data_IF_160356292536
#
_entry.id   IF_160356292536
#
_cell.length_a   1.000
_cell.length_b   1.000
_cell.length_c   1.000
_cell.angle_alpha   90.00
_cell.angle_beta   90.00
_cell.angle_gamma   90.00
#
_symmetry.space_group_name_H-M   'P 1'
#
loop_
_entity.id
_entity.type
_entity.pdbx_description
1 polymer ?
#
# COMPACT_ATOMS: atom_id res chain seq x y z
N UNK A 1 -15.75 -14.79 19.72
CA UNK A 1 -14.98 -13.62 20.60
C UNK A 1 -13.55 -14.05 19.38
N UNK A 2 -13.32 -12.92 19.29
CA UNK A 2 -12.36 -12.80 18.70
C UNK A 2 -10.66 -12.18 18.95
N UNK A 3 -10.23 -12.82 18.28
CA UNK A 3 -8.50 -12.71 18.57
C UNK A 3 -7.41 -12.01 17.70
N UNK A 4 -7.45 -10.40 17.77
CA UNK A 4 -6.79 -9.60 17.63
C UNK A 4 -5.84 -9.39 18.65
N UNK A 5 -4.76 -10.10 18.71
CA UNK A 5 -3.46 -9.83 20.11
C UNK A 5 -2.37 -9.09 19.58
N UNK A 6 -2.51 -7.90 19.13
CA UNK A 6 -1.72 -6.89 19.77
C UNK A 6 -2.69 -5.29 20.05
N UNK A 7 -2.17 -5.20 21.62
CA UNK A 7 -2.78 -3.84 22.33
C UNK A 7 -4.06 -3.65 21.99
N UNK A 8 -4.88 -4.55 22.05
CA UNK A 8 -6.27 -4.21 23.09
C UNK A 8 -7.49 -5.47 24.05
N UNK A 9 -7.34 -4.37 25.04
CA UNK A 9 -8.00 -4.92 26.67
C UNK A 9 -9.30 -4.72 25.85
N UNK A 10 -10.02 -6.00 25.96
CA UNK A 10 -11.40 -5.96 25.80
C UNK A 10 -12.02 -6.70 26.95
N UNK A 11 -13.03 -6.92 28.04
CA UNK A 11 -13.99 -7.52 28.96
C UNK A 11 -14.49 -8.19 28.31
N UNK A 12 -13.84 -10.04 28.70
CA UNK A 12 -14.76 -10.93 27.93
C UNK A 12 -15.72 -10.85 29.24
N UNK A 13 -17.15 -10.78 28.62
CA UNK A 13 -18.32 -11.59 28.74
C UNK A 13 -18.48 -12.05 27.88
N UNK A 14 -18.90 -13.95 28.79
CA UNK A 14 -19.43 -14.92 27.54
C UNK A 14 -20.91 -15.02 27.81
N UNK A 15 -21.12 -15.31 26.25
CA UNK A 15 -22.49 -14.98 26.00
C UNK A 15 -23.01 -16.54 25.40
N UNK A 16 -24.09 -16.93 25.70
CA UNK A 16 -24.78 -18.22 25.33
C UNK A 16 -25.33 -17.64 24.26
N UNK A 17 -25.33 -18.30 22.96
CA UNK A 17 -26.10 -18.71 21.89
C UNK A 17 -26.58 -19.88 21.80
N UNK A 18 -28.34 -19.55 21.12
CA UNK A 18 -28.88 -20.41 20.56
C UNK A 18 -29.40 -20.34 19.51
N UNK A 19 -29.05 -21.37 18.23
CA UNK A 19 -30.06 -21.31 17.35
C UNK A 19 -30.52 -22.43 17.19
N UNK A 20 -31.79 -22.42 16.51
CA UNK A 20 -32.85 -23.31 15.96
C UNK A 20 -31.71 -23.95 14.65
N UNK A 21 -32.83 -25.12 14.48
CA UNK A 21 -32.33 -25.45 13.33
C UNK A 21 -32.26 -24.77 11.73
N UNK A 22 -31.50 -24.93 10.87
CA UNK A 22 -31.37 -24.43 9.86
C UNK A 22 -30.73 -22.87 9.95
N UNK A 23 -31.07 -21.98 11.39
CA UNK A 23 -30.52 -20.84 11.42
C UNK A 23 -28.81 -20.96 11.29
N UNK A 24 -28.96 -19.46 10.98
CA UNK A 24 -27.18 -19.04 10.85
C UNK A 24 -27.15 -17.83 11.33
N UNK A 25 -25.96 -17.95 12.08
CA UNK A 25 -25.12 -16.47 12.63
C UNK A 25 -24.26 -16.10 11.94
N UNK A 26 -24.12 -14.70 11.30
CA UNK A 26 -22.91 -14.42 10.75
C UNK A 26 -22.64 -13.21 11.34
N UNK A 27 -21.20 -13.26 11.38
CA UNK A 27 -20.10 -12.02 11.83
C UNK A 27 -19.54 -11.74 10.64
N UNK A 28 -19.81 -10.06 10.39
CA UNK A 28 -18.58 -9.13 9.67
C UNK A 28 -17.49 -9.08 10.34
N UNK A 29 -16.18 -8.91 9.84
CA UNK A 29 -15.46 -8.25 10.22
C UNK A 29 -14.76 -7.34 9.03
N UNK A 30 -14.46 -5.51 9.10
CA UNK A 30 -13.25 -4.96 7.53
C UNK A 30 -12.42 -4.57 8.51
N UNK A 31 -11.47 -5.21 8.10
CA UNK A 31 -9.88 -5.32 8.02
C UNK A 31 -9.64 -3.84 6.73
N UNK A 32 -8.90 -2.77 7.43
CA UNK A 32 -8.56 -1.81 6.27
C UNK A 32 -6.73 -1.98 5.90
N UNK A 33 -6.56 -3.18 6.13
CA UNK A 33 -5.59 -3.69 5.84
C UNK A 33 -3.80 -3.09 6.63
N UNK A 34 -4.38 -2.62 7.92
CA UNK A 34 -3.34 -2.00 8.62
C UNK A 34 -3.08 -2.85 10.11
N UNK A 35 -1.63 -2.58 10.43
CA UNK A 35 -1.40 -3.32 11.77
C UNK A 35 -0.53 -2.20 12.52
N UNK A 36 -1.04 -1.84 13.41
CA UNK A 36 -0.21 -1.13 14.42
C UNK A 36 -0.11 0.38 13.66
N UNK A 37 -1.35 0.88 13.25
CA UNK A 37 -1.33 2.00 12.49
C UNK A 37 -0.54 2.33 11.12
N UNK A 38 0.03 1.06 10.87
CA UNK A 38 0.46 0.87 9.01
C UNK A 38 0.07 -0.13 8.48
N UNK A 39 -0.38 0.18 7.28
CA UNK A 39 -0.25 -0.85 6.45
C UNK A 39 0.93 -1.83 6.31
N UNK A 40 0.28 -3.00 6.47
CA UNK A 40 0.89 -4.11 5.79
C UNK A 40 1.21 -4.33 4.35
N UNK A 41 2.53 -4.80 3.75
CA UNK A 41 3.44 -5.11 3.08
C UNK A 41 1.94 -5.87 1.51
N UNK A 42 2.46 -5.63 0.44
CA UNK A 42 1.50 -5.85 -1.23
C UNK A 42 2.07 -7.59 -0.88
N UNK A 43 0.99 -8.58 -0.65
CA UNK A 43 1.55 -9.58 -1.31
C UNK A 43 -0.13 -10.54 -0.73
N UNK A 44 0.10 -11.91 -1.17
CA UNK A 44 -0.85 -13.18 -0.20
C UNK A 44 -0.39 -13.71 1.12
N UNK A 45 -2.12 -13.25 1.62
CA UNK A 45 -2.02 -13.36 2.93
C UNK A 45 -3.18 -14.43 3.64
N UNK A 46 -2.57 -15.42 4.57
CA UNK A 46 -3.55 -15.96 5.11
C UNK A 46 -4.59 -15.32 6.47
N UNK A 47 -6.04 -15.68 5.79
CA UNK A 47 -7.04 -14.95 7.44
C UNK A 47 -7.23 -16.11 7.95
N UNK A 48 -6.91 -16.26 9.01
CA UNK A 48 -7.40 -17.54 9.83
C UNK A 48 -8.11 -16.64 11.14
N UNK A 49 -9.34 -17.19 10.94
CA UNK A 49 -10.80 -16.99 11.85
C UNK A 49 -10.88 -18.39 12.90
N UNK A 50 -11.02 -17.71 13.86
CA UNK A 50 -10.93 -18.50 15.28
C UNK A 50 -12.59 -18.03 16.15
N UNK A 51 -13.41 -19.00 16.14
CA UNK A 51 -14.54 -19.15 16.76
C UNK A 51 -14.12 -19.63 18.15
N UNK A 52 -14.21 -18.67 19.30
CA UNK A 52 -13.32 -19.09 20.53
C UNK A 52 -14.18 -19.33 21.63
N UNK A 53 -15.47 -20.58 20.90
CA UNK A 53 -16.48 -21.53 21.51
C UNK A 53 -15.70 -22.14 22.81
N UNK A 54 -16.27 -22.03 24.17
CA UNK A 54 -15.44 -22.97 25.15
C UNK A 54 -16.31 -24.13 25.34
N UNK A 55 -17.89 -24.40 24.97
CA UNK A 55 -18.26 -25.43 25.07
C UNK A 55 -19.12 -25.24 23.64
N UNK A 56 -20.17 -26.85 23.25
CA UNK A 56 -21.00 -26.68 22.21
C UNK A 56 -21.73 -27.87 22.69
N UNK A 57 -23.34 -27.67 22.66
CA UNK A 57 -24.10 -28.42 23.22
C UNK A 57 -23.88 -29.22 24.86
N UNK A 58 -23.63 -28.11 25.50
CA UNK A 58 -22.85 -28.70 27.30
C UNK A 58 -22.10 -28.82 27.05
N UNK A 59 -21.03 -29.92 26.02
CA UNK A 59 -19.96 -30.45 25.86
C UNK A 59 -18.80 -29.42 25.73
N UNK A 60 -17.56 -29.74 26.47
CA UNK A 60 -16.48 -29.04 25.98
C UNK A 60 -15.76 -29.05 24.40
N UNK A 61 -15.39 -27.82 23.84
CA UNK A 61 -14.70 -27.96 22.91
C UNK A 61 -13.18 -28.49 22.87
N UNK A 62 -13.09 -30.02 22.40
CA UNK A 62 -11.76 -30.98 22.64
C UNK A 62 -11.27 -30.78 21.13
N UNK A 63 -11.81 -30.31 19.86
CA UNK A 63 -10.82 -29.79 18.93
C UNK A 63 -11.44 -28.68 17.84
N UNK A 64 -10.42 -27.62 18.13
CA UNK A 64 -10.20 -26.08 18.12
C UNK A 64 -10.21 -26.21 16.97
N UNK A 65 -9.82 -26.96 16.07
CA UNK A 65 -10.25 -27.17 14.32
C UNK A 65 -11.11 -26.99 13.92
N UNK A 66 -12.16 -27.62 14.34
CA UNK A 66 -13.84 -27.09 14.16
C UNK A 66 -14.32 -25.75 14.16
N UNK A 67 -13.46 -25.24 14.90
CA UNK A 67 -14.13 -23.55 15.00
C UNK A 67 -13.05 -22.62 14.33
N UNK A 68 -12.11 -23.11 13.68
CA UNK A 68 -11.10 -22.58 12.65
C UNK A 68 -11.48 -22.48 11.18
N UNK A 69 -11.60 -21.40 10.68
CA UNK A 69 -11.75 -21.51 9.43
C UNK A 69 -10.73 -20.59 8.49
N UNK A 70 -9.65 -21.09 7.43
CA UNK A 70 -8.88 -20.38 6.23
C UNK A 70 -9.22 -19.93 5.79
N UNK A 71 -8.85 -18.72 4.85
CA UNK A 71 -8.81 -18.18 3.84
C UNK A 71 -7.43 -17.68 3.43
N UNK A 72 -7.35 -17.71 1.81
CA UNK A 72 -6.34 -16.79 1.23
C UNK A 72 -6.78 -15.54 1.16
N UNK A 73 -6.15 -14.29 1.05
CA UNK A 73 -6.25 -13.03 0.06
C UNK A 73 -5.22 -12.27 -0.11
N UNK A 74 -5.58 -12.05 -1.16
CA UNK A 74 -4.40 -10.66 -1.83
C UNK A 74 -4.56 -9.36 -1.37
N UNK A 75 -3.75 -9.13 -0.76
CA UNK A 75 -3.29 -7.51 -0.37
C UNK A 75 -3.21 -6.46 -1.10
N UNK A 76 -3.76 -5.59 -2.46
CA UNK A 76 -3.26 -5.03 -3.20
C UNK A 76 -2.05 -3.89 -2.67
N UNK A 77 -1.02 -3.37 -3.64
CA UNK A 77 -0.08 -2.52 -3.20
C UNK A 77 -1.21 -0.79 -3.50
N UNK A 78 -0.93 0.57 -2.67
CA UNK A 78 -1.25 1.37 -2.73
C UNK A 78 -1.72 2.04 -3.75
N UNK A 79 -0.52 1.95 -4.63
CA UNK A 79 -0.53 2.22 -5.91
C UNK A 79 -0.55 1.18 -7.11
N UNK A 80 -1.65 1.30 -7.62
CA UNK A 80 -2.14 0.25 -8.63
C UNK A 80 -0.92 0.45 -10.07
N UNK A 81 -0.69 1.50 -10.40
CA UNK A 81 0.68 1.50 -11.44
C UNK A 81 2.25 1.52 -11.37
N UNK A 82 2.52 2.05 -9.91
CA UNK A 82 3.57 1.91 -9.43
C UNK A 82 3.90 1.25 -8.42
N UNK A 83 5.09 0.13 -8.20
CA UNK A 83 5.69 0.14 -7.39
C UNK A 83 7.30 -0.01 -7.10
N UNK A 84 7.72 0.09 -5.69
CA UNK A 84 8.93 -0.20 -5.31
C UNK A 84 10.32 1.17 -5.83
N UNK A 85 9.40 2.36 -6.13
CA UNK A 85 10.23 3.48 -6.94
C UNK A 85 10.99 3.79 -5.87
N UNK A 86 12.92 3.97 -5.63
CA UNK A 86 13.65 4.20 -5.17
C UNK A 86 14.69 5.27 -5.72
N UNK A 87 14.74 6.20 -5.56
CA UNK A 87 16.19 6.99 -6.13
C UNK A 87 17.43 7.11 -5.36
N UNK A 88 18.51 6.70 -6.09
CA UNK A 88 19.79 7.13 -5.34
C UNK A 88 20.19 8.34 -6.32
N UNK A 89 21.46 8.70 -5.63
CA UNK A 89 21.99 9.76 -5.93
C UNK A 89 21.77 11.28 -5.61
N UNK A 90 22.64 12.39 -5.51
CA UNK A 90 22.44 13.83 -4.67
C UNK A 90 22.88 15.00 -5.53
N UNK A 91 22.79 15.94 -4.92
CA UNK A 91 22.91 17.47 -5.63
C UNK A 91 22.34 17.59 -6.98
N UNK A 92 21.53 17.08 -7.19
CA UNK A 92 20.52 17.07 -8.41
C UNK A 92 20.44 16.14 -9.35
N UNK A 93 21.63 14.99 -9.04
CA UNK A 93 21.69 13.96 -10.19
C UNK A 93 20.92 12.81 -9.64
N UNK A 94 20.00 11.87 -9.91
CA UNK A 94 19.33 11.45 -9.51
C UNK A 94 18.61 10.34 -10.79
N UNK A 95 19.40 9.35 -9.90
CA UNK A 95 18.69 7.71 -10.99
C UNK A 95 17.36 6.90 -10.28
N UNK A 96 16.16 6.65 -10.75
CA UNK A 96 15.09 6.54 -10.32
C UNK A 96 15.06 5.36 -10.81
N UNK A 97 14.81 3.76 -10.38
CA UNK A 97 14.46 3.07 -10.60
C UNK A 97 13.14 2.09 -9.86
N UNK A 98 12.12 1.60 -10.39
CA UNK A 98 10.80 0.74 -9.83
C UNK A 98 10.45 0.12 -11.01
N UNK A 99 9.29 -0.19 -10.83
CA UNK A 99 8.49 -1.54 -11.51
C UNK A 99 7.21 -0.49 -11.84
N UNK A 100 6.93 -0.48 -13.10
CA UNK A 100 5.14 0.22 -13.81
C UNK A 100 4.59 -0.49 -14.36
N UNK A 101 3.18 -0.77 -14.74
CA UNK A 101 2.52 -1.42 -15.19
C UNK A 101 1.31 -0.32 -15.66
N UNK A 102 1.83 0.97 -16.14
CA UNK A 102 0.79 1.92 -17.03
C UNK A 102 -0.39 1.19 -17.62
N UNK A 103 -1.70 1.84 -18.09
CA UNK A 103 -2.86 1.07 -18.30
C UNK A 103 -2.50 1.31 -19.66
N UNK A 104 -1.93 2.69 -20.20
CA UNK A 104 -1.93 2.53 -21.66
C UNK A 104 -0.07 2.54 -21.98
N UNK A 105 0.26 1.88 -21.40
CA UNK A 105 1.52 1.66 -21.55
C UNK A 105 2.66 2.91 -21.76
N UNK A 106 2.30 3.93 -20.72
CA UNK A 106 2.64 5.13 -20.41
C UNK A 106 2.78 5.58 -19.67
N UNK A 107 3.62 6.66 -18.93
CA UNK A 107 3.19 6.95 -18.04
C UNK A 107 3.63 8.29 -17.76
N UNK A 108 3.38 9.61 -17.07
CA UNK A 108 4.20 11.00 -16.75
C UNK A 108 4.50 11.30 -15.49
N UNK A 109 6.09 11.84 -15.15
CA UNK A 109 6.61 12.38 -14.52
C UNK A 109 6.76 13.82 -14.28
N UNK A 110 6.53 14.97 -13.24
CA UNK A 110 7.23 15.83 -13.02
C UNK A 110 8.14 16.01 -11.89
N UNK A 111 9.13 17.01 -11.36
CA UNK A 111 10.21 17.12 -10.57
C UNK A 111 9.56 18.70 -9.55
N UNK A 112 9.78 18.71 -8.56
CA UNK A 112 9.53 19.71 -8.15
C UNK A 112 10.04 20.23 -6.59
N UNK A 113 9.99 21.05 -5.80
CA UNK A 113 10.72 21.35 -4.90
C UNK A 113 10.26 21.80 -3.75
N UNK A 114 8.67 21.97 -4.31
CA UNK A 114 7.32 22.55 -2.92
C UNK A 114 7.14 24.17 -3.84
N UNK A 115 8.01 24.90 -3.66
CA UNK A 115 8.00 25.90 -4.52
C UNK A 115 7.57 26.48 -6.23
N UNK A 116 8.45 25.65 -6.93
CA UNK A 116 8.58 25.68 -8.35
C UNK A 116 8.53 24.17 -8.69
N UNK A 117 8.21 24.32 -9.83
CA UNK A 117 8.23 23.15 -10.47
C UNK A 117 10.23 23.36 -11.28
N UNK A 118 10.53 22.13 -10.97
CA UNK A 118 12.06 21.99 -11.50
C UNK A 118 12.26 21.43 -13.08
N UNK A 119 11.31 20.29 -13.28
CA UNK A 119 11.35 19.51 -14.82
C UNK A 119 9.63 19.62 -15.07
N UNK A 120 9.56 20.21 -16.24
CA UNK A 120 8.13 20.18 -16.66
C UNK A 120 7.66 18.71 -16.82
N UNK A 121 6.52 18.74 -16.93
CA UNK A 121 6.03 17.35 -17.20
C UNK A 121 6.38 16.54 -18.36
N UNK A 122 7.07 15.22 -18.08
CA UNK A 122 8.16 14.59 -19.22
C UNK A 122 6.71 13.05 -19.03
N UNK A 123 6.58 12.78 -20.37
CA UNK A 123 6.14 11.35 -20.87
C UNK A 123 7.05 10.50 -20.74
N UNK A 124 7.12 9.27 -20.19
CA UNK A 124 7.83 8.41 -20.58
C UNK A 124 6.79 6.91 -20.99
N UNK A 125 7.57 6.65 -22.14
CA UNK A 125 7.45 5.38 -22.41
C UNK A 125 7.36 3.76 -21.89
N UNK A 126 6.76 2.85 -21.42
CA UNK A 126 7.18 1.95 -20.77
C UNK A 126 7.25 0.67 -21.91
N UNK A 127 8.25 -0.20 -21.64
CA UNK A 127 8.08 -1.10 -22.37
C UNK A 127 7.40 -2.40 -21.98
N UNK A 128 6.17 -2.18 -21.13
CA UNK A 128 5.21 -2.91 -20.91
C UNK A 128 3.72 -2.15 -20.54
N UNK A 129 3.12 -3.04 -20.20
CA UNK A 129 1.66 -2.20 -19.72
C UNK A 129 1.03 -3.05 -18.98
N UNK A 130 -0.12 -2.85 -18.31
CA UNK A 130 -1.28 -3.34 -17.50
C UNK A 130 -1.49 -5.00 -18.25
N UNK A 131 -1.61 -6.21 -17.74
CA UNK A 131 -1.36 -6.36 -16.34
C UNK A 131 -0.11 -6.62 -15.60
N UNK A 132 1.01 -6.33 -17.01
CA UNK A 132 1.97 -7.03 -16.87
C UNK A 132 3.34 -5.84 -15.82
N UNK A 133 3.76 -6.30 -14.85
CA UNK A 133 4.64 -5.18 -14.61
C UNK A 133 6.07 -5.39 -15.04
N UNK A 134 6.52 -4.26 -15.63
CA UNK A 134 8.09 -4.03 -16.13
C UNK A 134 8.79 -3.58 -15.58
N UNK A 135 10.01 -3.41 -15.08
CA UNK A 135 11.09 -2.24 -14.76
C UNK A 135 11.37 -1.18 -15.56
N UNK A 136 11.78 0.14 -14.55
CA UNK A 136 11.73 1.08 -15.55
C UNK A 136 13.32 2.17 -14.66
N UNK A 137 13.90 2.76 -15.55
CA UNK A 137 15.15 3.51 -14.63
C UNK A 137 14.32 5.27 -15.21
N UNK A 138 14.79 5.94 -14.29
CA UNK A 138 14.88 7.56 -15.13
C UNK A 138 16.29 7.89 -14.76
N UNK A 139 16.60 8.86 -15.07
CA UNK A 139 17.79 9.56 -15.10
C UNK A 139 17.63 11.26 -14.94
N UNK A 140 17.55 11.80 -14.11
CA UNK A 140 17.53 13.47 -13.46
C UNK A 140 18.49 13.92 -13.36
N UNK A 141 18.57 14.97 -14.29
CA UNK A 141 19.84 16.13 -14.02
C UNK A 141 19.07 17.69 -13.57
N UNK A 142 19.28 18.41 -12.45
CA UNK A 142 19.20 19.70 -12.10
C UNK A 142 19.71 19.98 -11.96
N UNK A 143 20.34 21.86 -12.48
CA UNK A 143 21.63 22.51 -12.24
C UNK A 143 21.61 22.74 -10.54
N UNK A 144 22.45 22.64 -10.00
CA UNK A 144 22.66 22.76 -8.43
C UNK A 144 22.21 24.24 -8.44
N UNK A 145 22.16 25.48 -9.26
CA UNK A 145 21.35 26.44 -8.99
C UNK A 145 20.07 26.72 -8.53
N UNK A 146 19.45 25.93 -9.44
CA UNK A 146 17.98 25.78 -9.31
C UNK A 146 17.68 24.63 -8.02
N UNK A 147 18.71 24.41 -7.23
CA UNK A 147 18.16 23.28 -6.21
C UNK A 147 17.70 24.42 -5.17
N UNK A 148 16.91 23.10 -3.98
CA UNK A 148 16.58 24.32 -3.05
C UNK A 148 17.40 24.55 -1.95
N UNK A 149 17.76 25.72 -1.07
CA UNK A 149 18.49 25.49 0.15
C UNK A 149 18.37 25.10 1.18
N UNK A 150 16.73 24.22 0.94
CA UNK A 150 16.17 23.90 2.66
C UNK A 150 14.94 23.32 2.09
N UNK A 151 14.59 22.17 1.88
CA UNK A 151 13.13 21.99 1.55
C UNK A 151 13.29 20.07 1.42
N UNK A 152 12.73 19.98 -0.10
CA UNK A 152 13.21 18.55 -0.42
C UNK A 152 12.48 18.52 -1.98
N UNK A 153 13.12 17.74 -2.64
CA UNK A 153 13.40 17.47 -4.19
C UNK A 153 12.69 16.34 -4.21
N UNK A 154 11.24 16.51 -4.95
CA UNK A 154 10.48 15.73 -4.82
C UNK A 154 10.02 15.18 -6.57
N UNK A 155 10.21 13.63 -7.22
CA UNK A 155 9.52 13.22 -7.93
C UNK A 155 8.33 12.45 -8.06
N UNK A 156 7.44 13.50 -8.99
CA UNK A 156 5.64 12.59 -9.04
C UNK A 156 6.02 12.01 -10.17
N UNK A 157 5.15 10.57 -10.03
CA UNK A 157 5.14 9.48 -11.23
C UNK A 157 3.60 9.63 -11.23
N UNK A 158 3.23 9.50 -12.42
CA UNK A 158 1.32 9.69 -12.47
C UNK A 158 1.27 9.58 -13.92
N UNK A 159 -0.57 9.11 -13.86
CA UNK A 159 -1.11 8.61 -15.09
C UNK A 159 -1.95 9.87 -15.22
N UNK A 160 -2.64 9.45 -16.79
CA UNK A 160 -3.31 11.09 -17.42
C UNK A 160 -4.71 10.11 -17.42
N UNK A 161 -5.48 10.41 -17.08
CA UNK A 161 -6.91 9.67 -17.24
C UNK A 161 -7.38 10.21 -18.88
N UNK A 162 -8.60 9.91 -19.11
CA UNK A 162 -8.78 9.86 -20.52
C UNK A 162 -9.83 11.36 -20.33
N UNK A 163 -10.01 12.16 -19.57
CA UNK A 163 -10.52 13.86 -19.52
C UNK A 163 -9.17 14.32 -19.54
N UNK A 164 -7.92 13.69 -19.08
CA UNK A 164 -6.65 14.22 -19.21
C UNK A 164 -6.09 14.74 -17.53
N UNK A 165 -7.33 14.03 -16.53
CA UNK A 165 -6.97 14.34 -15.13
C UNK A 165 -6.02 13.83 -14.67
N UNK A 166 -4.96 14.14 -13.69
CA UNK A 166 -3.96 13.45 -12.98
C UNK A 166 -4.33 12.02 -11.90
N UNK A 167 -3.94 10.90 -12.12
CA UNK A 167 -4.49 9.63 -11.62
C UNK A 167 -3.06 9.02 -11.44
N UNK A 168 -3.51 7.89 -9.72
CA UNK A 168 -2.48 7.22 -9.51
C UNK A 168 -1.06 7.74 -9.34
N UNK A 169 -1.48 9.27 -8.75
CA UNK A 169 0.17 9.76 -8.45
C UNK A 169 0.83 8.93 -7.67
N UNK A 170 2.31 8.68 -7.81
CA UNK A 170 2.74 8.23 -6.51
C UNK A 170 4.34 9.27 -6.53
N UNK A 171 4.57 9.92 -5.07
CA UNK A 171 5.49 10.61 -5.15
C UNK A 171 6.60 9.78 -4.55
N UNK A 172 8.17 10.15 -5.41
CA UNK A 172 9.57 9.32 -4.60
C UNK A 172 10.23 10.98 -4.29
N UNK A 173 10.91 10.61 -2.94
CA UNK A 173 11.30 11.77 -2.24
C UNK A 173 13.05 11.23 -3.27
N UNK A 174 13.57 12.62 -3.97
CA UNK A 174 14.93 12.19 -4.11
C UNK A 174 15.97 13.10 -3.83
N UNK A 175 15.85 14.09 -2.88
CA UNK A 175 17.07 14.42 -2.03
C UNK A 175 16.25 15.54 -0.64
N UNK A 176 16.56 15.23 0.71
CA UNK A 176 16.61 16.30 1.26
C UNK A 176 17.02 17.63 1.70
N UNK A 177 17.48 18.61 1.93
CA UNK A 177 18.22 19.86 1.68
C UNK A 177 17.76 20.56 3.13
N UNK A 178 18.78 19.85 4.27
CA UNK A 178 18.68 20.83 5.60
C UNK A 178 19.91 21.59 5.55
N UNK A 179 19.49 22.82 6.08
CA UNK A 179 21.02 23.73 6.34
C UNK A 179 21.43 23.30 7.29
N UNK A 180 22.72 22.65 7.26
CA UNK A 180 23.56 22.65 8.51
C UNK A 180 24.25 23.86 8.30
N UNK A 181 24.11 25.13 9.18
CA UNK A 181 25.19 26.01 9.69
C UNK A 181 26.01 24.94 10.88
#
# INVERSE_FOLDING_TARGET
MYQYSEGKSFTQAFETLTLKPQEKMKWVDSWDYSMAGKRVPEGEYTVTAHLKATNINGEPVRDKKLLTDTKTMYIPGENPVFKGAVSDGIKGNYKIKGEARPINGKFFYTVEDGHNQLIPETEMKTGGKYPQWKPFSLEISIPESKLPQNGSVILNLYERSKDGEIIHTHPVLLERFNNHN
#
